data_IF_283688429177
#
_entry.id   IF_283688429177
#
_cell.length_a   1.000
_cell.length_b   1.000
_cell.length_c   1.000
_cell.angle_alpha   90.00
_cell.angle_beta   90.00
_cell.angle_gamma   90.00
#
_symmetry.space_group_name_H-M   'P 1'
#
loop_
_entity.id
_entity.type
_entity.pdbx_description
1 polymer ?
#
# COMPACT_ATOMS: atom_id res chain seq x y z
N UNK A 1 4.14 -33.92 -11.15
CA UNK A 1 4.72 -33.43 -9.60
C UNK A 1 3.53 -33.02 -8.63
N UNK A 2 2.86 -32.65 -7.32
CA UNK A 2 2.14 -31.79 -6.61
C UNK A 2 2.75 -31.16 -6.26
N UNK A 3 1.82 -30.19 -6.35
CA UNK A 3 2.12 -28.46 -6.18
C UNK A 3 2.23 -28.33 -4.59
N UNK A 4 3.02 -28.61 -3.56
CA UNK A 4 2.86 -28.35 -2.37
C UNK A 4 2.06 -26.56 -1.71
N UNK A 5 0.99 -26.49 -1.71
CA UNK A 5 0.63 -25.65 -1.25
C UNK A 5 1.63 -25.31 0.38
N UNK A 6 2.04 -24.36 0.38
CA UNK A 6 3.00 -23.84 1.45
C UNK A 6 1.98 -23.08 2.22
N UNK A 7 1.48 -23.62 3.42
CA UNK A 7 0.89 -22.89 4.05
C UNK A 7 1.44 -21.54 4.93
N UNK A 8 1.15 -20.40 4.25
CA UNK A 8 1.54 -19.44 4.85
C UNK A 8 1.04 -19.08 6.26
N UNK A 9 2.35 -19.01 7.20
CA UNK A 9 1.93 -18.31 8.36
C UNK A 9 0.96 -17.35 8.58
N UNK A 10 0.12 -17.23 9.52
CA UNK A 10 -0.70 -16.16 9.78
C UNK A 10 0.21 -14.94 9.93
N UNK A 11 -0.01 -13.83 9.45
CA UNK A 11 1.15 -12.49 9.42
C UNK A 11 -0.26 -11.87 11.24
N UNK A 12 0.51 -11.81 11.84
CA UNK A 12 0.10 -11.30 13.17
C UNK A 12 0.47 -9.84 13.36
N UNK A 13 -0.29 -9.16 13.47
CA UNK A 13 -0.48 -7.45 13.41
C UNK A 13 -0.62 -7.35 14.45
N UNK A 14 0.21 -6.55 15.47
CA UNK A 14 -0.28 -5.83 16.49
C UNK A 14 -0.58 -4.11 16.19
N UNK A 15 -1.21 -3.42 17.10
CA UNK A 15 -1.88 -2.45 16.95
C UNK A 15 -1.93 -1.70 18.55
N UNK A 16 -2.27 -0.30 18.96
CA UNK A 16 -2.61 -0.58 20.30
C UNK A 16 -3.99 0.07 19.52
N UNK A 17 -4.85 -0.35 21.71
CA UNK A 17 -6.01 -0.38 21.56
C UNK A 17 -6.63 1.06 21.63
N UNK A 18 -6.29 2.23 21.63
CA UNK A 18 -6.48 3.73 21.45
C UNK A 18 -6.59 3.69 19.42
N UNK A 19 -6.36 2.95 18.58
CA UNK A 19 -5.97 3.48 17.22
C UNK A 19 -7.47 2.37 17.44
N UNK A 20 -7.88 1.05 17.94
CA UNK A 20 -8.71 0.62 17.87
C UNK A 20 -10.09 1.57 18.08
N UNK A 21 -9.84 1.86 19.09
CA UNK A 21 -11.08 3.40 19.44
C UNK A 21 -11.70 4.39 18.50
N UNK A 22 -10.45 3.98 17.79
CA UNK A 22 -10.36 5.66 17.14
C UNK A 22 -10.42 5.30 15.61
N UNK A 23 -10.69 4.16 14.90
CA UNK A 23 -10.87 3.77 14.00
C UNK A 23 -12.65 3.18 13.43
N UNK A 24 -13.29 3.78 12.91
CA UNK A 24 -14.33 3.39 12.68
C UNK A 24 -14.64 2.27 11.58
N UNK A 25 -13.78 2.50 10.70
CA UNK A 25 -13.91 1.42 9.39
C UNK A 25 -12.37 0.82 9.88
N UNK A 26 -12.67 -0.32 8.86
CA UNK A 26 -11.54 -1.53 8.26
C UNK A 26 -10.30 -0.50 7.68
N UNK A 27 -10.94 0.04 6.50
CA UNK A 27 -9.56 1.22 5.73
C UNK A 27 -9.48 1.96 6.68
N UNK A 28 -10.09 2.70 7.67
CA UNK A 28 -9.31 3.83 8.62
C UNK A 28 -7.95 3.25 9.11
N UNK A 29 -8.35 1.77 9.30
CA UNK A 29 -7.09 0.83 10.74
C UNK A 29 -5.76 0.78 9.13
N UNK A 30 -6.47 0.36 8.05
CA UNK A 30 -5.75 -0.30 6.96
C UNK A 30 -5.11 0.90 6.30
N UNK A 31 -5.55 2.34 6.60
CA UNK A 31 -4.75 3.64 6.13
C UNK A 31 -3.58 4.07 7.15
N UNK A 32 -3.87 4.03 8.37
CA UNK A 32 -3.17 3.49 9.73
C UNK A 32 -2.13 2.66 9.66
N UNK A 33 -2.07 1.78 9.25
CA UNK A 33 -1.18 0.19 8.81
C UNK A 33 -0.27 1.19 7.91
N UNK A 34 -0.83 1.66 6.90
CA UNK A 34 0.25 2.31 5.83
C UNK A 34 0.87 3.28 5.89
N UNK A 35 0.33 4.15 6.84
CA UNK A 35 1.03 5.34 7.40
C UNK A 35 2.04 5.06 8.52
N UNK A 36 2.11 4.04 9.36
CA UNK A 36 3.43 2.89 9.67
C UNK A 36 4.43 2.37 9.19
N UNK A 37 4.14 2.42 7.57
CA UNK A 37 5.08 1.94 6.88
C UNK A 37 5.86 2.69 6.12
N UNK A 38 7.45 2.80 6.73
CA UNK A 38 8.45 4.04 6.16
C UNK A 38 8.81 3.89 5.32
N UNK A 39 8.95 2.12 4.33
CA UNK A 39 9.31 2.29 2.82
C UNK A 39 7.83 2.84 1.86
N UNK A 40 6.61 2.79 2.58
CA UNK A 40 5.28 3.25 1.46
C UNK A 40 5.44 4.75 1.68
N UNK A 41 5.83 5.39 2.66
CA UNK A 41 6.08 6.76 3.00
C UNK A 41 7.32 7.61 1.93
N UNK A 42 7.81 6.79 2.03
CA UNK A 42 9.38 7.49 1.17
C UNK A 42 9.02 7.16 -0.08
N UNK A 43 8.04 6.01 -0.86
CA UNK A 43 8.03 5.98 -1.95
C UNK A 43 6.56 6.38 -2.39
N UNK A 44 5.58 7.28 -1.60
CA UNK A 44 4.77 8.00 -1.71
C UNK A 44 5.45 10.23 -1.62
N UNK A 45 6.31 10.25 -0.93
CA UNK A 45 7.13 11.41 -0.83
C UNK A 45 7.82 11.81 -2.23
N UNK A 46 8.08 10.59 -2.98
CA UNK A 46 9.30 10.21 -4.20
C UNK A 46 7.94 10.71 -5.61
N UNK A 47 7.52 10.07 -5.72
CA UNK A 47 6.02 10.18 -6.39
C UNK A 47 5.77 11.86 -6.68
N UNK A 48 5.53 12.02 -5.02
CA UNK A 48 4.92 13.65 -5.07
C UNK A 48 5.85 14.54 -5.73
N UNK A 49 7.54 14.24 -5.12
CA UNK A 49 8.55 15.13 -5.86
C UNK A 49 8.82 15.12 -7.44
N UNK A 50 8.68 13.36 -8.04
CA UNK A 50 8.06 13.48 -9.59
C UNK A 50 7.25 14.44 -10.28
N UNK A 51 5.96 14.03 -9.43
CA UNK A 51 4.97 15.39 -9.79
C UNK A 51 4.88 16.60 -10.15
N UNK A 52 6.02 17.19 -8.75
CA UNK A 52 6.46 18.41 -8.87
C UNK A 52 7.33 18.74 -9.82
N UNK A 53 8.07 17.92 -10.26
CA UNK A 53 8.92 18.03 -11.38
C UNK A 53 8.31 17.71 -12.58
N UNK A 54 7.44 17.59 -12.75
CA UNK A 54 6.99 16.87 -13.95
C UNK A 54 7.44 15.77 -14.93
N UNK A 55 7.93 14.80 -13.53
CA UNK A 55 8.38 13.58 -14.20
C UNK A 55 7.38 12.99 -13.89
N UNK A 56 5.88 12.73 -13.61
CA UNK A 56 5.04 12.09 -13.60
C UNK A 56 4.80 11.24 -15.04
N UNK A 57 4.26 9.71 -14.71
CA UNK A 57 4.10 9.40 -15.57
C UNK A 57 2.80 9.90 -16.29
N UNK A 58 2.76 9.85 -17.62
CA UNK A 58 1.04 9.81 -18.24
C UNK A 58 0.49 8.49 -18.10
N UNK A 59 -1.12 9.08 -17.71
CA UNK A 59 -2.02 8.25 -17.51
C UNK A 59 -2.23 6.86 -18.87
N UNK A 60 -2.08 7.55 -19.86
CA UNK A 60 -2.89 7.04 -21.08
C UNK A 60 -0.61 5.79 -21.13
N UNK A 61 0.02 6.21 -20.57
CA UNK A 61 1.35 5.54 -20.57
C UNK A 61 1.27 4.23 -19.81
N UNK A 62 0.54 4.52 -18.58
CA UNK A 62 0.52 3.59 -17.43
C UNK A 62 -0.29 2.53 -17.82
N UNK A 63 -1.82 2.88 -18.51
CA UNK A 63 -2.52 1.94 -18.77
C UNK A 63 -2.07 1.30 -20.14
N UNK A 64 -1.63 1.26 -20.75
CA UNK A 64 -0.79 0.21 -21.49
C UNK A 64 0.45 -0.82 -20.81
N UNK A 65 1.16 -0.42 -20.05
CA UNK A 65 1.92 -0.70 -18.85
C UNK A 65 1.31 -2.10 -18.41
N UNK A 66 0.14 -1.54 -17.72
CA UNK A 66 -0.55 -1.74 -16.70
C UNK A 66 -1.36 -3.31 -17.41
N UNK A 67 -1.86 -3.15 -18.81
CA UNK A 67 -2.82 -3.83 -19.25
C UNK A 67 -4.21 -3.32 -18.98
N UNK A 68 -4.46 -2.41 -18.25
CA UNK A 68 -6.17 -1.57 -18.00
C UNK A 68 -6.58 -1.47 -19.54
N UNK A 69 -7.45 -1.74 -19.65
CA UNK A 69 -8.53 -1.71 -20.48
C UNK A 69 -9.47 -0.45 -20.01
#
# INVERSE_FOLDING_TARGET
>A
MPLTRKKTKPIEITFPLSVFETTDTKEDLGDWLLSQNPQFIRKMRKARQDDIQGKGTDWQFLKKDLSIK
#
